data_IF_602930641850
#
_entry.id   IF_602930641850
#
_cell.length_a   1.000
_cell.length_b   1.000
_cell.length_c   1.000
_cell.angle_alpha   90.00
_cell.angle_beta   90.00
_cell.angle_gamma   90.00
#
_symmetry.space_group_name_H-M   'P 1'
#
loop_
_entity.id
_entity.type
_entity.pdbx_description
1 polymer ?
#
# COMPACT_ATOMS: atom_id res chain seq x y z
N UNK A 1 19.92 -23.66 15.55
CA UNK A 1 19.19 -22.69 16.57
C UNK A 1 19.10 -21.25 15.96
N UNK A 2 17.57 -20.86 15.82
CA UNK A 2 17.65 -19.50 15.30
C UNK A 2 17.70 -18.40 16.76
N UNK A 3 18.61 -17.27 16.47
CA UNK A 3 18.12 -16.26 17.23
C UNK A 3 17.21 -15.70 17.50
N UNK A 4 16.50 -15.61 18.88
CA UNK A 4 14.99 -14.53 18.82
C UNK A 4 15.96 -13.52 18.45
N UNK A 5 15.95 -12.44 17.23
CA UNK A 5 15.80 -11.46 17.03
C UNK A 5 15.56 -10.83 18.64
N UNK A 6 15.72 -9.57 19.41
CA UNK A 6 15.07 -8.50 20.37
C UNK A 6 13.65 -8.17 19.63
N UNK A 7 12.49 -8.44 20.23
CA UNK A 7 11.90 -7.42 19.36
C UNK A 7 10.93 -7.11 19.61
N UNK A 8 12.25 -6.13 19.50
CA UNK A 8 11.63 -4.79 19.75
C UNK A 8 10.70 -3.52 19.00
N UNK A 9 9.76 -4.73 18.15
CA UNK A 9 8.77 -3.82 17.63
C UNK A 9 6.96 -4.19 18.44
N UNK A 10 7.27 -4.79 19.85
CA UNK A 10 5.71 -4.68 20.78
C UNK A 10 6.57 -3.18 21.54
N UNK A 11 5.42 -2.46 22.02
CA UNK A 11 5.20 -0.89 22.59
C UNK A 11 4.42 -1.05 23.97
N UNK A 12 5.03 -0.53 25.04
CA UNK A 12 4.09 0.03 26.47
C UNK A 12 3.51 1.20 26.24
N UNK A 13 2.07 0.67 26.37
CA UNK A 13 1.09 1.81 26.27
C UNK A 13 1.59 3.52 26.40
N UNK A 14 2.52 3.47 27.25
CA UNK A 14 3.30 4.86 27.60
C UNK A 14 3.79 5.50 26.17
N UNK A 15 5.13 4.19 26.05
CA UNK A 15 5.97 4.80 24.55
C UNK A 15 4.63 5.01 23.54
N UNK A 16 3.74 4.72 23.64
CA UNK A 16 2.26 5.12 22.62
C UNK A 16 1.76 6.27 22.82
N UNK A 17 1.83 6.52 23.98
CA UNK A 17 1.08 7.66 24.41
C UNK A 17 1.89 8.64 23.96
N UNK A 18 3.55 8.69 24.00
CA UNK A 18 4.51 9.44 23.75
C UNK A 18 5.23 9.67 22.41
N UNK A 19 4.33 9.26 21.42
CA UNK A 19 5.15 8.88 19.88
C UNK A 19 5.96 10.20 19.44
N UNK A 20 6.54 9.76 18.17
CA UNK A 20 7.39 10.78 17.63
C UNK A 20 6.48 11.99 17.10
N UNK A 21 5.12 11.36 16.28
CA UNK A 21 4.07 12.59 16.14
C UNK A 21 3.37 13.50 16.94
N UNK A 22 3.28 12.91 17.93
CA UNK A 22 3.23 13.75 19.22
C UNK A 22 3.92 14.80 20.00
N UNK A 23 5.20 14.75 19.65
CA UNK A 23 6.66 15.11 20.01
C UNK A 23 6.65 16.16 19.20
N UNK A 24 6.08 16.52 17.84
CA UNK A 24 5.98 17.08 16.72
C UNK A 24 4.75 18.10 16.83
N UNK A 25 4.05 18.06 17.51
CA UNK A 25 2.60 18.57 18.15
C UNK A 25 1.33 17.71 17.43
N UNK A 26 1.43 16.69 16.73
CA UNK A 26 0.31 15.86 16.35
C UNK A 26 -0.74 15.45 17.63
N UNK A 27 -1.79 15.74 17.17
CA UNK A 27 -2.53 15.28 18.38
C UNK A 27 -3.45 13.60 18.42
N UNK A 28 -3.68 13.42 19.42
CA UNK A 28 -5.00 12.35 19.07
C UNK A 28 -5.57 11.74 18.53
N UNK A 29 -6.32 12.21 17.53
CA UNK A 29 -7.57 11.83 16.79
C UNK A 29 -6.88 11.24 15.45
N UNK A 30 -5.78 12.94 14.94
CA UNK A 30 -5.15 13.02 13.72
C UNK A 30 -3.92 11.79 13.64
N UNK A 31 -3.49 11.58 14.38
CA UNK A 31 -2.59 10.56 14.20
C UNK A 31 -3.37 9.00 13.90
N UNK A 32 -4.60 8.72 15.05
CA UNK A 32 -4.87 7.61 14.45
C UNK A 32 -5.74 7.66 13.60
N UNK A 33 -6.25 9.01 12.82
CA UNK A 33 -7.39 9.29 11.84
C UNK A 33 -5.90 8.78 10.22
N UNK A 34 -4.85 9.26 10.77
CA UNK A 34 -3.63 9.05 9.53
C UNK A 34 -2.81 7.57 9.34
N UNK A 35 -3.03 7.07 10.65
CA UNK A 35 -2.57 5.45 10.73
C UNK A 35 -3.85 4.76 9.50
N UNK A 36 -5.46 4.70 10.25
CA UNK A 36 -6.08 3.87 9.77
C UNK A 36 -6.21 4.57 7.98
N UNK A 37 -6.39 6.32 7.63
CA UNK A 37 -6.16 6.07 5.90
C UNK A 37 -5.15 5.32 5.85
N UNK A 38 -3.74 5.22 6.14
CA UNK A 38 -2.60 4.68 5.93
C UNK A 38 -2.96 3.05 5.24
N UNK A 39 -3.29 2.51 6.38
CA UNK A 39 -3.95 1.46 5.93
C UNK A 39 -4.79 0.79 5.42
N UNK A 40 -5.64 1.59 5.10
CA UNK A 40 -6.81 1.52 3.86
C UNK A 40 -6.28 2.04 2.85
N UNK A 41 -5.25 2.89 2.51
CA UNK A 41 -4.64 2.97 1.09
C UNK A 41 -3.76 1.75 0.98
N UNK A 42 -2.86 1.11 2.12
CA UNK A 42 -2.06 -0.30 1.83
C UNK A 42 -3.27 -1.26 1.25
N UNK A 43 -4.41 -1.19 1.72
CA UNK A 43 -5.70 -2.58 1.31
C UNK A 43 -6.44 -1.80 0.02
N UNK A 44 -5.93 -0.36 -0.33
CA UNK A 44 -6.91 -0.46 -1.98
C UNK A 44 -5.84 -0.92 -2.93
N UNK A 45 -4.52 -0.07 -2.24
CA UNK A 45 -3.99 -0.48 -3.35
C UNK A 45 -3.40 -1.99 -3.93
N UNK A 46 -3.48 -2.67 -2.53
CA UNK A 46 -2.96 -4.27 -2.81
C UNK A 46 -4.27 -4.83 -3.64
N UNK A 47 -5.47 -5.03 -3.46
CA UNK A 47 -6.50 -5.15 -4.17
C UNK A 47 -6.50 -4.69 -6.03
N UNK A 48 -6.05 -3.48 -6.30
CA UNK A 48 -5.66 -3.26 -7.60
C UNK A 48 -4.43 -3.51 -7.87
N UNK A 49 -3.43 -3.98 -7.30
CA UNK A 49 -2.51 -4.83 -7.91
C UNK A 49 -2.31 -6.27 -7.99
N UNK A 50 -3.84 -6.40 -7.37
CA UNK A 50 -4.30 -8.17 -7.17
C UNK A 50 -2.69 -9.31 -6.74
N UNK A 51 -2.44 -8.31 -5.11
CA UNK A 51 -1.58 -8.80 -4.53
C UNK A 51 -2.65 -9.40 -3.31
N UNK A 52 -1.58 -10.95 -2.43
CA UNK A 52 -2.55 -11.79 -1.61
C UNK A 52 -2.39 -10.79 -0.29
N UNK A 53 -3.02 -11.30 0.38
CA UNK A 53 -3.91 -10.68 1.52
C UNK A 53 -2.78 -10.55 2.80
N UNK A 54 -1.88 -11.44 2.70
CA UNK A 54 -0.68 -11.64 3.45
C UNK A 54 0.43 -10.31 3.13
N UNK A 55 0.68 -9.45 1.73
CA UNK A 55 1.44 -8.47 1.18
C UNK A 55 0.61 -7.37 1.93
N UNK A 56 -0.71 -7.09 1.73
CA UNK A 56 -1.54 -6.18 2.92
C UNK A 56 -1.39 -6.01 4.44
N UNK A 57 -1.30 -7.12 4.68
CA UNK A 57 -1.16 -7.33 6.42
C UNK A 57 0.69 -7.03 6.54
N UNK A 58 1.30 -8.10 5.98
CA UNK A 58 2.61 -7.34 6.29
C UNK A 58 3.02 -5.63 5.89
N UNK A 59 2.72 -5.04 4.72
CA UNK A 59 2.83 -4.17 4.29
C UNK A 59 1.51 -2.91 5.88
N UNK A 60 0.86 -3.36 6.12
CA UNK A 60 -0.15 -2.90 7.05
C UNK A 60 0.90 -2.68 8.52
N UNK A 61 1.68 -4.11 9.04
CA UNK A 61 2.49 -4.40 9.97
C UNK A 61 3.67 -3.45 10.25
N UNK A 62 4.59 -3.28 8.95
CA UNK A 62 5.35 -2.14 8.52
C UNK A 62 5.41 -0.43 8.82
N UNK A 63 4.20 -0.32 8.04
CA UNK A 63 3.56 1.12 8.41
C UNK A 63 3.33 0.99 9.87
N UNK A 64 2.90 0.56 10.85
CA UNK A 64 2.41 0.84 11.90
C UNK A 64 3.82 0.73 12.32
N UNK A 65 4.73 -0.28 12.29
CA UNK A 65 5.80 -0.41 13.10
C UNK A 65 6.68 1.23 12.84
N UNK A 66 6.40 1.72 11.61
CA UNK A 66 7.50 2.77 10.85
C UNK A 66 6.67 4.23 11.80
N UNK A 67 5.56 4.34 12.27
CA UNK A 67 5.17 5.26 12.40
C UNK A 67 5.42 5.40 14.00
N UNK A 68 5.48 4.39 14.58
CA UNK A 68 6.26 4.56 16.34
C UNK A 68 7.79 4.90 16.03
N UNK A 69 8.39 5.02 15.52
CA UNK A 69 10.05 5.53 15.09
C UNK A 69 10.14 6.81 14.58
N UNK A 70 8.93 6.98 13.73
CA UNK A 70 8.64 8.19 12.93
C UNK A 70 7.87 9.00 13.30
N UNK A 71 7.18 10.35 12.46
CA UNK A 71 6.64 11.24 12.39
C UNK A 71 5.57 11.39 11.47
N UNK A 72 4.56 11.75 11.39
CA UNK A 72 3.52 12.22 9.64
C UNK A 72 3.77 13.48 9.57
N UNK A 73 4.31 14.00 10.30
CA UNK A 73 5.04 15.92 10.45
C UNK A 73 6.42 16.08 9.67
N UNK A 74 6.98 14.49 9.60
CA UNK A 74 8.30 14.67 8.76
C UNK A 74 7.86 13.41 7.74
N UNK A 75 7.20 12.61 7.28
CA UNK A 75 6.89 11.60 6.94
C UNK A 75 5.66 11.51 5.70
N UNK A 76 4.78 12.26 4.93
CA UNK A 76 4.07 12.18 4.08
C UNK A 76 3.61 10.28 4.15
N UNK A 77 2.23 10.14 4.62
CA UNK A 77 1.63 9.28 4.89
C UNK A 77 1.44 8.19 3.66
N UNK A 78 0.84 8.83 2.41
CA UNK A 78 0.55 8.46 0.91
C UNK A 78 1.94 7.97 0.46
N UNK A 79 3.35 8.70 0.35
CA UNK A 79 4.27 7.95 0.58
C UNK A 79 4.93 6.89 1.12
N UNK A 80 4.64 7.07 2.45
CA UNK A 80 5.50 5.53 2.90
C UNK A 80 4.56 4.08 2.72
N UNK A 81 2.92 4.17 2.21
CA UNK A 81 2.09 3.23 2.29
C UNK A 81 2.50 2.63 0.80
N UNK A 82 2.74 3.63 0.12
CA UNK A 82 3.38 3.06 -1.73
C UNK A 82 4.62 1.97 -1.14
N UNK A 83 5.86 2.63 -0.22
CA UNK A 83 7.06 2.03 -0.08
C UNK A 83 6.41 0.99 0.15
N UNK A 84 5.54 0.70 1.90
CA UNK A 84 5.45 -0.48 2.41
C UNK A 84 4.82 -1.33 1.60
N UNK A 85 3.96 -1.08 0.79
CA UNK A 85 3.37 -2.26 0.05
C UNK A 85 4.27 -2.74 -1.35
N UNK A 86 5.51 -1.54 -1.67
CA UNK A 86 6.54 -2.29 -2.63
C UNK A 86 7.20 -3.00 -1.69
N UNK A 87 7.61 -2.71 -0.55
CA UNK A 87 8.78 -3.25 0.07
C UNK A 87 8.16 -4.89 0.48
N UNK A 88 6.46 -4.95 0.96
CA UNK A 88 5.96 -6.12 1.53
C UNK A 88 5.80 -7.12 0.24
N UNK A 89 5.62 -6.37 -0.70
CA UNK A 89 5.33 -7.56 -2.14
C UNK A 89 6.54 -8.45 -2.45
N UNK A 90 7.97 -7.61 -2.11
CA UNK A 90 9.19 -8.23 -2.04
C UNK A 90 9.66 -9.13 -1.07
N UNK A 91 8.76 -8.81 0.27
CA UNK A 91 9.31 -10.31 1.54
C UNK A 91 7.99 -10.90 1.42
N UNK A 92 7.31 -11.03 1.11
CA UNK A 92 5.96 -12.00 0.49
C UNK A 92 6.48 -12.53 -0.74
N UNK A 93 7.46 -12.76 -1.62
CA UNK A 93 7.68 -13.54 -2.38
C UNK A 93 6.55 -13.13 -3.82
N UNK A 94 6.22 -11.63 -3.91
CA UNK A 94 5.08 -11.42 -4.85
C UNK A 94 5.40 -9.88 -5.33
N UNK A 95 7.01 -9.38 -5.76
CA UNK A 95 7.15 -8.51 -6.44
C UNK A 95 6.43 -7.60 -7.15
N UNK A 96 6.58 -6.05 -7.28
CA UNK A 96 5.98 -6.06 -8.29
C UNK A 96 7.04 -4.64 -8.50
N UNK A 97 6.47 -4.49 -9.75
CA UNK A 97 7.72 -3.03 -10.54
C UNK A 97 7.58 -1.59 -9.69
N UNK A 98 7.99 -0.69 -9.93
CA UNK A 98 7.97 -0.02 -9.04
C UNK A 98 6.73 1.22 -9.45
N UNK A 99 6.57 1.21 -11.46
CA UNK A 99 5.94 1.71 -12.04
C UNK A 99 4.64 1.00 -12.22
N UNK A 100 4.13 -0.09 -11.36
CA UNK A 100 2.91 -0.39 -11.26
C UNK A 100 2.27 0.43 -10.31
N UNK A 101 2.82 0.05 -8.74
CA UNK A 101 2.40 0.78 -7.53
C UNK A 101 2.51 2.34 -7.86
N UNK A 102 3.28 2.76 -8.88
CA UNK A 102 3.39 4.54 -8.60
C UNK A 102 1.82 4.68 -9.47
N UNK A 103 1.62 4.09 -10.69
CA UNK A 103 0.94 4.32 -11.42
C UNK A 103 -0.99 3.89 -10.05
N UNK A 104 -0.89 3.41 -9.44
CA UNK A 104 -1.78 2.65 -8.50
C UNK A 104 -1.87 3.37 -7.56
N UNK A 105 -1.25 4.30 -6.78
CA UNK A 105 -1.14 5.04 -5.95
C UNK A 105 -1.68 6.52 -6.42
N UNK A 106 -0.67 6.74 -7.74
CA UNK A 106 -1.60 8.14 -8.65
C UNK A 106 -3.04 8.17 -8.79
N UNK A 107 -3.22 6.65 -9.59
CA UNK A 107 -4.96 6.66 -9.44
C UNK A 107 -5.74 7.21 -8.41
N UNK A 108 -5.34 6.74 -7.22
CA UNK A 108 -6.10 6.30 -5.98
C UNK A 108 -5.97 7.91 -5.21
N UNK A 109 -4.53 8.61 -5.22
CA UNK A 109 -5.04 10.07 -5.40
C UNK A 109 -6.32 10.63 -6.18
N UNK A 110 -5.57 10.73 -7.43
CA UNK A 110 -6.76 11.71 -8.06
C UNK A 110 -8.60 11.04 -7.93
N UNK A 111 -8.18 9.85 -7.72
CA UNK A 111 -10.02 9.47 -7.33
C UNK A 111 -10.43 9.61 -5.68
N UNK A 112 -9.59 9.60 -5.06
CA UNK A 112 -9.78 10.58 -3.67
C UNK A 112 -9.61 12.13 -3.56
N UNK A 113 -9.55 12.75 -4.57
CA UNK A 113 -8.91 14.52 -4.67
C UNK A 113 -9.89 15.00 -5.56
N UNK A 114 -11.04 14.06 -6.46
CA UNK A 114 -11.53 13.92 -7.21
C UNK A 114 -10.71 14.96 -8.27
N UNK A 115 -9.51 14.55 -8.97
CA UNK A 115 -8.80 15.08 -9.71
C UNK A 115 -9.02 14.08 -11.05
N UNK A 116 -8.70 14.66 -12.52
CA UNK A 116 -8.93 13.71 -13.64
C UNK A 116 -8.06 12.50 -13.34
N UNK A 117 -8.57 11.34 -13.59
CA UNK A 117 -8.11 10.09 -13.93
C UNK A 117 -7.11 9.89 -15.51
N UNK A 118 -5.53 10.75 -14.97
CA UNK A 118 -4.78 11.25 -15.98
C UNK A 118 -4.01 10.22 -16.16
N UNK A 119 -3.50 9.77 -17.18
CA UNK A 119 -2.23 8.72 -16.85
C UNK A 119 -0.61 9.12 -16.43
N UNK A 120 0.07 8.99 -15.30
CA UNK A 120 1.29 9.00 -14.97
C UNK A 120 2.34 8.08 -16.14
N UNK A 121 2.42 9.67 -17.04
CA UNK A 121 3.43 9.55 -18.00
C UNK A 121 5.40 8.96 -16.89
N UNK A 122 5.75 7.72 -17.74
CA UNK A 122 6.85 6.92 -17.85
C UNK A 122 8.22 7.95 -17.79
N UNK A 123 7.71 9.00 -18.65
CA UNK A 123 9.06 9.60 -18.96
C UNK A 123 9.00 11.08 -18.81
N UNK A 124 8.27 11.47 -17.88
CA UNK A 124 7.95 12.52 -17.22
C UNK A 124 9.03 12.90 -15.93
N UNK A 125 9.35 13.89 -15.70
CA UNK A 125 10.04 14.72 -14.26
C UNK A 125 9.61 13.75 -13.19
N UNK A 126 8.58 13.79 -12.84
CA UNK A 126 7.27 13.90 -12.20
C UNK A 126 7.42 12.17 -11.68
N UNK A 127 7.10 11.10 -13.06
CA UNK A 127 7.54 9.88 -12.33
C UNK A 127 9.10 9.50 -12.17
N UNK A 128 9.82 10.22 -12.49
CA UNK A 128 11.12 9.50 -12.31
C UNK A 128 11.34 10.33 -10.74
N UNK A 129 10.71 11.39 -10.28
CA UNK A 129 11.36 11.78 -8.86
C UNK A 129 9.94 10.71 -8.03
N UNK A 130 8.94 10.71 -8.18
CA UNK A 130 8.18 9.93 -7.23
C UNK A 130 9.36 8.07 -7.27
N UNK A 131 9.96 8.12 -8.63
CA UNK A 131 10.32 6.65 -8.30
C UNK A 131 11.40 6.50 -7.90
N UNK A 132 12.61 7.97 -7.72
CA UNK A 132 13.49 8.42 -6.42
C UNK A 132 12.79 8.65 -5.33
N UNK A 133 12.09 8.62 -5.09
CA UNK A 133 11.39 9.03 -3.73
C UNK A 133 10.67 7.49 -3.30
N UNK A 134 9.89 6.97 -3.98
CA UNK A 134 10.09 5.80 -3.25
C UNK A 134 11.11 4.60 -2.68
N UNK A 135 12.16 4.69 -3.68
CA UNK A 135 13.45 3.87 -3.30
C UNK A 135 14.06 4.65 -1.78
N UNK A 136 13.40 6.09 -1.92
CA UNK A 136 14.07 6.69 -0.44
C UNK A 136 14.10 6.03 0.88
N UNK A 137 11.89 6.29 0.37
CA UNK A 137 11.46 6.04 1.45
C UNK A 137 11.60 4.31 1.48
N UNK A 138 11.77 3.45 1.21
CA UNK A 138 12.18 2.28 1.13
C UNK A 138 13.28 2.04 2.36
N UNK A 139 14.14 2.70 1.59
CA UNK A 139 15.91 2.53 2.74
C UNK A 139 15.26 3.14 3.52
N UNK A 140 14.58 4.43 3.97
CA UNK A 140 14.22 4.70 5.50
C UNK A 140 13.04 3.67 6.05
N UNK A 141 12.46 3.01 5.95
CA UNK A 141 11.71 1.89 6.32
C UNK A 141 12.66 0.68 6.73
N UNK A 142 13.59 0.14 6.25
CA UNK A 142 14.32 -0.60 6.25
C UNK A 142 15.56 -0.22 7.38
N UNK A 143 15.68 1.01 7.35
CA UNK A 143 17.13 1.41 8.22
C UNK A 143 16.24 1.73 9.39
N UNK A 144 14.98 2.04 10.10
CA UNK A 144 14.21 2.47 11.32
C UNK A 144 13.72 0.16 11.63
N UNK A 145 13.67 -0.13 11.03
CA UNK A 145 13.38 -1.65 11.34
C UNK A 145 14.69 -2.51 11.51
N UNK A 146 15.86 -1.88 11.55
CA UNK A 146 16.91 -2.67 11.41
C UNK A 146 17.17 -3.65 10.70
N UNK A 147 16.91 -3.55 9.81
CA UNK A 147 16.32 -4.94 8.59
C UNK A 147 15.67 -5.71 8.95
N UNK A 148 15.25 -6.32 10.40
CA UNK A 148 14.17 -6.87 10.76
C UNK A 148 13.13 -6.83 10.31
N UNK A 149 12.79 -6.97 9.28
CA UNK A 149 11.32 -7.16 8.18
C UNK A 149 10.26 -8.26 8.50
N UNK A 150 10.57 -9.16 9.15
CA UNK A 150 9.68 -10.43 9.22
C UNK A 150 8.31 -9.63 10.15
N UNK A 151 7.54 -10.32 9.84
CA UNK A 151 6.38 -10.45 10.50
C UNK A 151 5.55 -11.54 10.55
N UNK A 152 4.84 -11.84 11.58
CA UNK A 152 3.80 -13.36 11.97
C UNK A 152 2.39 -12.62 12.36
N UNK A 153 1.53 -13.09 11.52
CA UNK A 153 0.33 -12.16 11.42
C UNK A 153 -0.89 -13.62 12.29
N UNK A 154 -1.91 -12.60 12.97
CA UNK A 154 -3.11 -13.16 13.68
C UNK A 154 -3.50 -14.98 12.94
N UNK A 155 -3.85 -14.13 11.85
CA UNK A 155 -4.38 -14.98 10.88
C UNK A 155 -3.87 -16.77 10.29
N UNK A 156 -2.01 -16.82 11.25
CA UNK A 156 -1.62 -17.93 11.10
C UNK A 156 -2.26 -18.97 12.58
N UNK A 157 -2.75 -18.33 12.85
CA UNK A 157 -3.06 -18.95 14.43
C UNK A 157 -4.93 -19.71 14.38
N UNK A 158 -5.56 -18.83 13.79
CA UNK A 158 -7.09 -18.82 13.33
C UNK A 158 -7.84 -19.51 13.60
N UNK A 159 -7.57 -20.43 12.22
CA UNK A 159 -7.87 -21.94 11.97
C UNK A 159 -7.29 -23.07 13.14
N UNK A 160 -6.29 -23.26 13.92
CA UNK A 160 -6.07 -23.98 14.61
C UNK A 160 -6.32 -23.59 16.18
N UNK A 161 -6.62 -22.32 16.42
CA UNK A 161 -7.20 -22.52 17.69
C UNK A 161 -9.21 -22.21 17.49
N UNK A 162 -9.82 -22.12 16.96
CA UNK A 162 -11.13 -22.66 16.07
C UNK A 162 -11.57 -23.62 16.03
N UNK A 163 -10.79 -24.87 15.39
CA UNK A 163 -10.49 -26.06 15.59
C UNK A 163 -9.89 -26.70 17.11
N UNK A 164 -9.51 -26.64 17.89
CA UNK A 164 -8.87 -26.72 19.19
C UNK A 164 -9.90 -26.63 20.09
N UNK A 165 -10.92 -25.28 19.99
CA UNK A 165 -11.86 -25.31 20.63
C UNK A 165 -13.35 -25.47 19.80
N UNK A 166 -13.39 -26.85 18.91
CA UNK A 166 -14.44 -27.32 18.67
C UNK A 166 -15.72 -26.07 18.02
N UNK A 167 -15.42 -25.04 17.64
CA UNK A 167 -16.30 -24.21 17.25
C UNK A 167 -16.67 -24.30 15.71
N UNK A 168 -17.69 -23.82 15.41
CA UNK A 168 -19.04 -23.66 14.02
C UNK A 168 -17.83 -22.77 13.07
N UNK A 169 -17.71 -23.40 12.52
CA UNK A 169 -16.77 -23.41 10.73
C UNK A 169 -17.10 -22.08 10.47
N UNK A 170 -18.43 -21.42 10.65
CA UNK A 170 -18.63 -19.85 10.37
C UNK A 170 -18.10 -19.22 10.92
N UNK A 171 -18.04 -19.09 12.40
CA UNK A 171 -17.03 -18.08 12.94
C UNK A 171 -15.55 -17.72 12.75
N UNK A 172 -14.93 -18.88 11.22
CA UNK A 172 -13.72 -18.41 10.99
C UNK A 172 -13.30 -17.51 9.96
N UNK A 173 -14.57 -17.09 9.15
CA UNK A 173 -14.84 -16.04 7.90
C UNK A 173 -14.53 -15.05 9.15
N UNK A 174 -15.35 -14.78 10.57
CA UNK A 174 -15.56 -13.32 11.17
C UNK A 174 -14.55 -13.24 11.80
N UNK A 175 -13.53 -13.82 12.44
CA UNK A 175 -12.33 -13.97 12.87
C UNK A 175 -11.42 -13.83 12.15
N UNK A 176 -11.07 -14.13 10.63
CA UNK A 176 -10.74 -13.46 9.62
C UNK A 176 -10.50 -12.35 9.53
N UNK A 177 -12.27 -12.08 9.30
CA UNK A 177 -12.56 -10.33 8.93
C UNK A 177 -12.05 -9.15 10.01
N UNK A 178 -12.16 -9.59 11.51
CA UNK A 178 -11.87 -9.03 12.57
C UNK A 178 -10.47 -8.84 12.47
N UNK A 179 -10.00 -10.11 11.84
CA UNK A 179 -7.88 -9.95 11.97
C UNK A 179 -7.57 -8.89 11.32
N UNK A 180 -8.25 -8.76 9.82
CA UNK A 180 -7.93 -7.85 8.53
C UNK A 180 -8.26 -6.27 9.06
N UNK A 181 -9.43 -6.25 10.07
CA UNK A 181 -9.68 -5.17 11.10
C UNK A 181 -8.45 -4.48 11.59
N UNK A 182 -7.79 -5.83 12.41
CA UNK A 182 -7.27 -5.02 13.76
C UNK A 182 -5.80 -5.01 13.05
N UNK A 183 -5.49 -4.69 12.09
CA UNK A 183 -4.47 -4.70 11.09
C UNK A 183 -4.23 -3.12 11.25
N UNK A 184 -5.21 -2.22 10.90
CA UNK A 184 -6.54 -0.49 11.18
C UNK A 184 -5.70 -0.19 12.27
N UNK A 185 -4.96 -1.00 13.12
CA UNK A 185 -4.77 -0.45 14.76
C UNK A 185 -3.74 -0.54 15.17
N UNK A 186 -2.97 -0.08 16.17
CA UNK A 186 -1.89 -0.19 16.74
C UNK A 186 -1.98 -1.85 17.63
N UNK A 187 -2.88 -2.66 17.44
CA UNK A 187 -2.53 -4.01 18.00
C UNK A 187 -1.24 -4.90 17.65
N UNK A 188 -0.82 -4.81 16.72
CA UNK A 188 0.10 -5.16 15.64
C UNK A 188 1.27 -4.81 16.64
N UNK A 189 1.65 -3.78 17.08
CA UNK A 189 2.46 -3.37 17.82
C UNK A 189 2.56 -3.27 19.26
N UNK A 190 1.62 -3.87 19.89
CA UNK A 190 1.09 -3.90 21.46
C UNK A 190 1.28 -5.42 21.99
N UNK A 191 0.53 -6.45 21.24
CA UNK A 191 0.59 -7.52 21.64
C UNK A 191 1.34 -8.52 20.05
N UNK A 192 1.50 -9.48 21.01
CA UNK A 192 1.91 -10.28 19.97
C UNK A 192 0.89 -11.12 19.06
N UNK A 193 0.67 -11.78 17.36
CA UNK A 193 -0.29 -12.07 16.89
C UNK A 193 -1.01 -13.44 17.56
N UNK A 194 -0.68 -14.34 18.53
CA UNK A 194 -1.29 -15.27 19.48
C UNK A 194 -2.63 -14.78 20.08
N UNK A 195 -1.63 -13.40 20.90
CA UNK A 195 -3.10 -12.95 21.59
C UNK A 195 -4.05 -11.97 20.91
N UNK A 196 -3.51 -11.38 19.86
CA UNK A 196 -4.26 -11.15 18.81
C UNK A 196 -5.47 -11.67 18.04
N UNK A 197 -4.97 -13.05 18.04
CA UNK A 197 -5.91 -14.21 17.27
C UNK A 197 -6.53 -14.34 18.63
N UNK A 198 -6.36 -14.85 19.23
CA UNK A 198 -7.25 -15.43 20.81
C UNK A 198 -8.47 -13.91 20.71
N UNK A 199 -7.87 -12.89 20.34
CA UNK A 199 -8.89 -11.32 20.86
C UNK A 199 -10.40 -11.34 19.77
N UNK A 200 -9.50 -11.80 18.30
CA UNK A 200 -10.54 -12.12 17.24
C UNK A 200 -11.27 -13.37 17.31
N UNK A 201 -10.84 -14.37 18.13
CA UNK A 201 -11.56 -15.58 18.08
C UNK A 201 -12.52 -15.00 19.34
N UNK A 202 -12.54 -14.33 20.46
CA UNK A 202 -13.54 -14.25 21.50
C UNK A 202 -14.58 -13.17 21.01
N UNK A 203 -13.89 -12.32 20.49
CA UNK A 203 -14.91 -11.43 19.32
C UNK A 203 -15.95 -12.05 18.43
N UNK A 204 -15.76 -12.84 17.72
CA UNK A 204 -16.48 -13.47 16.79
C UNK A 204 -17.16 -14.53 17.35
N UNK A 205 -16.60 -15.19 18.31
CA UNK A 205 -17.54 -16.05 19.48
C UNK A 205 -19.00 -15.07 20.15
N UNK A 206 -18.46 -14.11 20.70
CA UNK A 206 -19.76 -12.78 21.29
C UNK A 206 -20.39 -12.50 19.96
N UNK A 207 -19.92 -12.16 18.91
CA UNK A 207 -20.91 -12.19 18.01
C UNK A 207 -22.19 -13.28 17.47
N UNK A 208 -21.58 -14.23 17.43
CA UNK A 208 -22.20 -15.25 17.25
C UNK A 208 -22.98 -16.67 18.56
N UNK A 209 -22.98 -16.07 19.51
CA UNK A 209 -23.23 -16.10 20.38
C UNK A 209 -22.74 -17.71 21.28
N UNK A 210 -21.49 -17.86 20.43
CA UNK A 210 -20.92 -19.38 21.07
C UNK A 210 -20.61 -19.23 22.49
N UNK A 211 -20.54 -20.14 23.26
CA UNK A 211 -19.64 -20.05 24.98
C UNK A 211 -18.40 -20.67 24.18
N UNK A 212 -17.62 -20.39 24.82
CA UNK A 212 -16.06 -20.67 24.91
C UNK A 212 -15.66 -20.90 25.96
N UNK A 213 -15.18 -22.40 26.06
CA UNK A 213 -14.58 -23.01 27.48
C UNK A 213 -14.25 -22.21 28.75
N UNK A 214 -14.53 -21.81 30.01
CA UNK A 214 -14.22 -20.70 30.80
C UNK A 214 -13.64 -21.69 32.16
N UNK A 215 -13.49 -22.82 32.31
CA UNK A 215 -13.19 -23.41 33.08
C UNK A 215 -12.17 -25.21 32.49
N UNK A 216 -10.90 -25.15 32.72
CA UNK A 216 -9.94 -24.05 32.19
C UNK A 216 -10.19 -22.64 31.96
N UNK A 217 -9.81 -21.32 32.19
CA UNK A 217 -9.85 -20.50 30.73
C UNK A 217 -9.57 -20.76 29.21
N UNK A 218 -9.83 -20.85 28.31
CA UNK A 218 -9.64 -21.63 27.23
C UNK A 218 -8.20 -20.83 27.14
N UNK A 219 -8.15 -19.46 26.69
CA UNK A 219 -7.46 -18.31 25.88
C UNK A 219 -6.10 -19.14 26.85
N UNK A 220 -5.73 -19.46 27.93
CA UNK A 220 -4.52 -19.90 29.09
C UNK A 220 -3.96 -21.29 27.87
N UNK A 221 -4.36 -22.08 27.13
CA UNK A 221 -3.85 -23.10 25.94
C UNK A 221 -2.77 -22.60 25.21
N UNK A 222 -3.28 -21.28 24.73
CA UNK A 222 -2.89 -20.26 23.59
C UNK A 222 -1.95 -19.07 24.31
N UNK A 223 -0.95 -19.35 25.33
CA UNK A 223 -0.70 -18.59 26.32
C UNK A 223 -0.63 -16.84 26.06
N UNK A 224 -2.25 -16.63 26.44
CA UNK A 224 -3.04 -15.48 26.04
C UNK A 224 -3.49 -15.07 28.02
N UNK A 225 -3.94 -13.67 27.93
CA UNK A 225 -4.27 -12.97 28.86
C UNK A 225 -5.60 -12.72 28.49
N UNK A 226 -6.78 -12.89 29.84
CA UNK A 226 -8.22 -11.94 29.75
C UNK A 226 -7.73 -10.37 29.00
N UNK A 227 -6.92 -9.98 30.13
CA UNK A 227 -6.51 -8.96 29.94
C UNK A 227 -6.21 -8.47 28.36
N UNK A 228 -5.34 -8.75 27.72
CA UNK A 228 -5.30 -8.51 25.97
C UNK A 228 -6.08 -9.09 25.12
N UNK A 229 -7.07 -10.10 25.70
CA UNK A 229 -8.52 -10.23 25.00
C UNK A 229 -9.26 -9.12 24.79
N UNK A 230 -9.53 -8.65 26.13
CA UNK A 230 -10.50 -7.73 26.59
C UNK A 230 -10.25 -6.51 25.70
N UNK A 231 -8.91 -6.02 25.83
CA UNK A 231 -8.31 -4.98 24.95
C UNK A 231 -8.20 -4.81 23.48
N UNK A 232 -8.38 -6.02 23.13
CA UNK A 232 -8.42 -6.32 21.76
C UNK A 232 -9.87 -6.12 20.93
N UNK A 233 -10.66 -6.49 22.07
CA UNK A 233 -11.79 -6.16 21.64
C UNK A 233 -12.41 -4.63 21.51
N UNK A 234 -11.87 -4.43 22.92
CA UNK A 234 -12.17 -2.69 23.30
C UNK A 234 -11.77 -1.54 21.91
N UNK A 235 -10.53 -2.31 21.59
CA UNK A 235 -9.64 -1.72 20.35
C UNK A 235 -10.59 -1.44 19.17
N UNK A 236 -11.01 -2.91 18.63
CA UNK A 236 -11.67 -3.47 17.50
C UNK A 236 -13.29 -2.68 17.76
N UNK A 237 -13.63 -2.27 18.63
CA UNK A 237 -15.06 -1.86 18.99
C UNK A 237 -14.60 -0.66 18.62
N UNK A 238 -13.85 0.28 19.27
CA UNK A 238 -13.25 1.85 18.91
C UNK A 238 -13.05 1.89 17.31
N UNK A 239 -12.94 0.87 16.75
CA UNK A 239 -12.26 1.10 15.42
C UNK A 239 -13.90 1.12 14.31
N UNK A 240 -14.54 0.43 15.04
CA UNK A 240 -16.14 0.61 14.30
C UNK A 240 -16.76 1.39 15.00
N UNK A 241 -16.25 2.33 16.22
CA UNK A 241 -16.94 3.53 16.57
C UNK A 241 -16.55 5.08 15.57
N UNK A 242 -15.37 4.92 14.69
CA UNK A 242 -14.42 6.10 14.13
C UNK A 242 -15.02 6.30 13.22
N UNK A 243 -15.18 7.72 12.85
CA UNK A 243 -15.82 8.12 11.28
C UNK A 243 -14.80 7.54 10.04
N UNK A 244 -15.50 6.91 9.12
CA UNK A 244 -14.16 7.17 7.78
C UNK A 244 -13.06 7.69 8.02
N UNK A 245 -11.97 7.37 7.48
CA UNK A 245 -10.86 8.05 8.04
C UNK A 245 -10.92 8.95 6.65
N UNK A 246 -9.79 10.51 6.88
CA UNK A 246 -10.06 11.33 5.84
C UNK A 246 -8.11 11.68 5.58
N UNK A 247 -7.94 12.10 4.57
CA UNK A 247 -6.92 12.79 4.40
C UNK A 247 -6.56 14.28 5.30
N UNK A 248 -5.75 14.33 6.43
CA UNK A 248 -5.49 14.98 7.22
C UNK A 248 -3.57 15.66 6.72
N UNK A 249 -3.89 17.41 5.98
CA UNK A 249 -2.04 17.66 5.57
C UNK A 249 -1.46 18.11 6.94
N UNK A 250 -0.59 17.04 7.48
CA UNK A 250 0.85 17.79 8.70
C UNK A 250 2.07 17.26 8.55
N UNK A 251 1.76 16.97 7.07
CA UNK A 251 3.35 16.76 6.55
C UNK A 251 4.37 17.77 5.79
N UNK A 252 5.53 18.19 6.54
CA UNK A 252 6.17 19.86 5.62
C UNK A 252 6.31 19.67 4.34
N UNK A 253 6.91 18.42 4.24
CA UNK A 253 6.96 17.94 2.78
C UNK A 253 5.54 18.12 1.73
N UNK A 254 5.29 19.03 1.14
CA UNK A 254 3.74 18.85 0.56
C UNK A 254 3.55 18.43 -0.49
N UNK A 255 4.64 16.92 -1.25
CA UNK A 255 4.55 16.52 -2.18
C UNK A 255 3.63 14.91 -2.38
N UNK A 256 2.47 15.76 -3.09
CA UNK A 256 1.13 14.57 -3.56
C UNK A 256 1.95 13.49 -4.66
N UNK A 257 0.94 12.85 -5.37
CA UNK A 257 1.93 11.89 -6.71
C UNK A 257 0.54 12.35 -7.57
N UNK A 258 -0.61 13.29 -7.37
CA UNK A 258 -0.86 14.07 -8.03
C UNK A 258 -0.79 15.42 -8.06
N UNK A 259 -0.75 16.08 -8.93
CA UNK A 259 -0.47 17.48 -8.99
C UNK A 259 -2.22 18.47 -8.45
N UNK A 260 -1.76 19.42 -7.37
CA UNK A 260 -3.09 20.07 -7.05
C UNK A 260 -2.91 21.44 -8.19
N UNK A 261 -4.57 21.60 -7.96
CA UNK A 261 -4.83 22.67 -8.99
C UNK A 261 -4.16 24.13 -8.19
N UNK A 262 -4.23 24.12 -7.01
CA UNK A 262 -3.92 25.13 -6.45
C UNK A 262 -2.53 26.09 -6.99
N UNK A 263 -1.75 25.37 -7.93
CA UNK A 263 -0.58 25.66 -8.34
C UNK A 263 -0.68 26.19 -9.54
N UNK A 264 -1.68 26.17 -9.78
CA UNK A 264 -1.99 26.55 -11.54
C UNK A 264 -2.97 27.42 -11.42
N UNK A 265 -3.86 28.20 -10.78
CA UNK A 265 -4.61 28.77 -10.64
C UNK A 265 -4.21 30.39 -10.61
N UNK A 266 -2.82 30.14 -9.30
CA UNK A 266 -1.59 30.89 -8.48
C UNK A 266 -1.12 31.74 -9.97
N UNK A 267 -0.69 30.99 -10.95
CA UNK A 267 -0.03 31.52 -12.02
C UNK A 267 -1.35 32.68 -13.10
N UNK A 268 -2.18 31.79 -12.97
CA UNK A 268 -2.93 32.53 -13.98
C UNK A 268 -3.46 34.13 -13.49
N UNK A 269 -3.62 34.15 -12.35
CA UNK A 269 -4.03 35.74 -12.02
C UNK A 269 -2.70 36.21 -11.98
N UNK A 270 -1.53 36.41 -12.28
CA UNK A 270 -0.24 37.24 -11.98
C UNK A 270 0.35 37.84 -13.24
N UNK A 271 -0.58 36.96 -14.41
CA UNK A 271 -0.02 37.45 -15.68
C UNK A 271 -0.89 38.87 -16.13
N UNK A 272 -1.85 38.93 -15.77
CA UNK A 272 -2.78 40.06 -16.35
C UNK A 272 -2.93 41.65 -15.79
N UNK A 273 -1.73 41.52 -14.90
CA UNK A 273 -1.70 43.30 -14.61
C UNK A 273 -0.69 43.59 -14.53
N UNK A 274 -0.18 43.98 -15.73
CA UNK A 274 1.28 45.14 -15.59
C UNK A 274 1.15 46.09 -16.97
N UNK A 275 1.06 47.43 -17.42
CA UNK A 275 0.44 48.00 -18.65
C UNK A 275 0.33 49.33 -18.03
N UNK A 276 0.89 50.34 -18.27
CA UNK A 276 0.89 52.14 -18.95
C UNK A 276 0.97 52.82 -17.41
N UNK A 277 1.10 54.25 -17.88
CA UNK A 277 1.00 55.28 -16.66
C UNK A 277 0.33 56.52 -17.11
N UNK A 278 0.06 56.91 -15.61
CA UNK A 278 0.01 58.69 -15.57
C UNK A 278 0.37 59.56 -16.65
N UNK A 279 -1.33 60.59 -16.63
CA UNK A 279 -1.80 61.83 -17.10
C UNK A 279 -2.36 62.26 -16.19
N UNK A 280 -2.57 64.11 -16.22
CA UNK A 280 -3.72 64.35 -15.16
C UNK A 280 -4.58 65.50 -15.49
N UNK A 281 -5.02 66.12 -14.11
CA UNK A 281 -6.24 66.95 -13.31
C UNK A 281 -7.12 67.12 -14.78
N UNK A 282 -8.48 67.64 -14.03
CA UNK A 282 -9.12 68.84 -14.01
C UNK A 282 -10.25 68.78 -13.24
N UNK A 283 -10.59 69.79 -12.59
CA UNK A 283 -12.00 69.89 -11.69
C UNK A 283 -13.24 69.25 -12.19
N UNK A 284 -14.42 69.19 -11.73
CA UNK A 284 -14.75 70.30 -10.75
C UNK A 284 -16.22 69.60 -9.75
N UNK A 285 -16.72 69.99 -8.85
CA UNK A 285 -17.63 70.24 -7.80
C UNK A 285 -18.92 69.05 -7.97
N UNK A 286 -19.15 67.99 -6.88
CA UNK A 286 -20.11 68.56 -5.57
C UNK A 286 -21.66 68.61 -6.08
N UNK A 287 -22.52 67.34 -5.38
CA UNK A 287 -23.59 67.82 -4.43
C UNK A 287 -23.33 66.73 -3.25
N UNK A 288 -23.87 67.84 -2.19
CA UNK A 288 -24.02 67.24 -1.10
C UNK A 288 -25.20 67.30 0.05
N UNK A 289 -25.30 66.76 1.27
CA UNK A 289 -24.94 65.51 1.83
C UNK A 289 -25.82 64.42 2.45
N UNK A 290 -25.47 63.79 3.29
CA UNK A 290 -25.56 63.05 4.65
C UNK A 290 -27.41 62.47 4.86
N UNK A 291 -27.77 61.90 6.19
CA UNK A 291 -26.93 61.82 7.16
C UNK A 291 -26.98 59.77 8.01
N UNK A 292 -27.01 59.60 8.88
CA UNK A 292 -26.93 58.24 9.76
C UNK A 292 -27.41 58.76 10.67
N UNK A 293 -27.73 58.04 12.07
CA UNK A 293 -27.64 56.72 12.34
C UNK A 293 -28.97 55.48 12.62
N UNK A 294 -29.87 54.77 13.52
CA UNK A 294 -29.12 54.14 14.47
C UNK A 294 -29.33 52.93 14.22
N UNK A 295 -28.37 51.50 15.43
CA UNK A 295 -28.83 51.25 16.65
C UNK A 295 -29.35 50.68 17.02
N UNK A 296 -29.41 49.48 17.72
CA UNK A 296 -30.03 48.45 18.60
C UNK A 296 -31.30 47.36 18.06
N UNK A 297 -32.18 47.04 18.38
CA UNK A 297 -31.10 45.62 19.51
C UNK A 297 -32.36 44.17 19.56
N UNK A 298 -31.82 43.40 19.94
CA UNK A 298 -32.74 42.01 20.85
C UNK A 298 -34.32 42.38 20.50
N UNK A 299 -35.78 41.92 21.09
CA UNK A 299 -35.33 40.24 21.40
C UNK A 299 -36.68 39.80 20.86
N UNK A 300 -36.32 38.12 20.96
CA UNK A 300 -37.16 37.38 21.24
C UNK A 300 -38.99 37.09 21.13
N UNK A 301 -39.31 35.52 20.79
CA UNK A 301 -40.80 35.09 20.94
C UNK A 301 -41.92 35.99 20.35
N UNK A 302 -42.41 34.90 19.55
CA UNK A 302 -43.76 34.56 18.70
C UNK A 302 -44.66 33.95 19.53
N UNK A 303 -46.07 34.36 18.79
CA UNK A 303 -47.40 33.13 19.16
C UNK A 303 -48.52 33.42 17.95
N UNK A 304 -48.63 32.08 17.67
CA UNK A 304 -50.30 31.72 17.09
C UNK A 304 -50.97 32.23 15.68
N UNK A 305 -51.22 31.53 15.19
CA UNK A 305 -52.14 30.99 13.70
C UNK A 305 -52.55 32.29 12.79
N UNK A 306 -52.40 32.16 11.84
CA UNK A 306 -52.42 31.07 10.81
C UNK A 306 -53.91 31.41 9.72
N UNK A 307 -53.35 30.93 8.72
CA UNK A 307 -54.69 30.93 7.35
C UNK A 307 -54.08 30.39 6.19
N UNK A 308 -55.29 29.58 5.71
CA UNK A 308 -55.20 28.77 4.69
C UNK A 308 -54.71 28.32 3.51
N UNK A 309 -55.12 27.18 2.61
CA UNK A 309 -54.81 26.96 1.52
C UNK A 309 -53.14 25.61 1.31
N UNK A 310 -54.54 24.63 1.46
CA UNK A 310 -53.53 23.62 0.92
C UNK A 310 -54.10 23.25 -0.23
N UNK A 311 -52.92 22.72 -1.14
CA UNK A 311 -52.57 22.05 -2.25
C UNK A 311 -52.20 20.44 -2.00
N UNK A 312 -52.99 19.20 -2.28
CA UNK A 312 -53.03 18.10 -2.48
C UNK A 312 -51.63 17.52 -2.19
N UNK A 313 -52.12 16.60 -1.07
CA UNK A 313 -51.39 14.93 -1.22
C UNK A 313 -52.03 14.09 -1.26
N UNK A 314 -51.64 13.46 -3.04
CA UNK A 314 -52.85 12.06 -2.65
C UNK A 314 -51.14 11.37 -3.52
N UNK A 315 -51.26 9.97 -3.58
CA UNK A 315 -52.37 8.99 -2.76
C UNK A 315 -51.47 7.66 -2.12
N UNK A 316 -52.15 7.11 -1.10
CA UNK A 316 -52.33 5.97 -1.34
C UNK A 316 -52.73 5.04 -0.24
N UNK A 317 -54.05 4.80 -0.06
CA UNK A 317 -55.45 3.30 0.84
C UNK A 317 -56.16 3.50 0.38
N UNK A 318 -57.15 2.93 0.45
CA UNK A 318 -57.73 1.70 1.49
C UNK A 318 -58.28 0.72 0.93
N UNK A 319 -59.04 -0.52 1.33
CA UNK A 319 -58.77 -1.72 1.78
C UNK A 319 -59.42 -2.66 2.08
N UNK A 320 -59.25 -4.18 2.95
CA UNK A 320 -59.97 -4.99 3.37
C UNK A 320 -61.26 -5.99 2.68
N UNK A 321 -60.99 -6.81 3.37
CA UNK A 321 -61.97 -8.06 3.36
C UNK A 321 -61.09 -9.65 2.58
N UNK A 322 -61.64 -10.56 3.15
CA UNK A 322 -62.22 -11.64 4.25
C UNK A 322 -62.09 -12.96 3.68
N UNK A 323 -61.25 -13.80 4.98
CA UNK A 323 -62.12 -14.95 4.86
C UNK A 323 -61.99 -15.90 4.20
N UNK A 324 -62.04 -17.52 4.42
CA UNK A 324 -61.34 -18.34 5.75
C UNK A 324 -60.92 -19.86 5.19
N UNK A 325 -60.15 -20.78 5.89
CA UNK A 325 -60.58 -21.93 5.82
C UNK A 325 -59.84 -22.78 5.18
N UNK A 326 -58.64 -24.07 5.89
CA UNK A 326 -58.47 -25.06 5.33
C UNK A 326 -57.47 -25.78 4.41
N UNK A 327 -56.78 -26.74 5.08
CA UNK A 327 -56.53 -28.22 4.55
C UNK A 327 -55.54 -28.59 3.20
N UNK A 328 -54.48 -29.34 3.25
CA UNK A 328 -54.57 -30.61 3.98
C UNK A 328 -52.75 -31.33 3.71
N UNK A 329 -51.92 -31.81 4.68
CA UNK A 329 -51.27 -33.61 4.12
C UNK A 329 -49.76 -32.83 3.40
N UNK A 330 -48.97 -33.68 4.33
CA UNK A 330 -48.30 -35.07 4.28
C UNK A 330 -48.11 -35.72 2.92
N UNK A 331 -46.69 -36.69 2.42
CA UNK A 331 -45.42 -36.55 2.77
C UNK A 331 -44.69 -37.14 2.00
N UNK A 332 -43.78 -38.49 2.07
CA UNK A 332 -43.20 -39.61 1.63
C UNK A 332 -42.66 -39.48 0.18
N UNK A 333 -42.21 -40.23 -0.83
CA UNK A 333 -40.79 -40.90 -0.53
C UNK A 333 -40.14 -41.28 -1.77
N UNK A 334 -39.12 -41.54 -2.50
CA UNK A 334 -38.09 -42.56 -3.37
C UNK A 334 -38.74 -42.17 -4.44
N UNK A 335 -38.05 -43.01 -5.44
CA UNK A 335 -36.80 -43.11 -5.72
C UNK A 335 -36.12 -43.12 -6.86
N UNK A 336 -34.57 -43.64 -7.08
CA UNK A 336 -33.71 -43.63 -8.12
C UNK A 336 -34.31 -43.65 -9.60
N UNK A 337 -33.24 -42.71 -10.27
CA UNK A 337 -32.01 -43.01 -11.41
C UNK A 337 -31.59 -42.05 -11.95
N UNK A 338 -30.37 -42.53 -12.40
CA UNK A 338 -28.89 -42.01 -13.52
C UNK A 338 -29.13 -41.76 -15.01
N UNK A 339 -28.91 -40.74 -15.20
CA UNK A 339 -27.58 -41.44 -16.12
C UNK A 339 -26.22 -40.32 -16.72
N UNK A 340 -25.09 -40.83 -16.40
CA UNK A 340 -23.88 -41.04 -17.13
C UNK A 340 -22.99 -40.03 -16.90
N UNK A 341 -21.61 -40.67 -17.22
CA UNK A 341 -20.13 -39.98 -16.63
C UNK A 341 -19.47 -39.41 -17.91
N UNK A 342 -20.10 -39.02 -19.12
CA UNK A 342 -19.53 -38.48 -20.09
C UNK A 342 -18.94 -36.97 -20.69
N UNK A 343 -19.77 -36.00 -19.92
CA UNK A 343 -19.54 -34.81 -19.91
C UNK A 343 -18.63 -34.13 -18.93
N UNK A 344 -17.44 -34.97 -18.11
CA UNK A 344 -16.61 -34.65 -17.07
C UNK A 344 -15.49 -34.70 -17.34
N UNK A 345 -15.10 -35.48 -18.54
CA UNK A 345 -13.88 -35.66 -19.57
C UNK A 345 -13.58 -34.31 -20.08
N UNK A 346 -13.97 -33.90 -21.23
CA UNK A 346 -13.63 -33.13 -21.94
C UNK A 346 -13.88 -31.72 -21.36
N UNK A 347 -13.95 -31.60 -19.65
CA UNK A 347 -14.29 -29.99 -19.39
C UNK A 347 -12.58 -30.08 -18.56
N UNK A 348 -12.65 -31.36 -18.27
CA UNK A 348 -11.06 -31.52 -17.40
C UNK A 348 -10.29 -31.24 -18.03
N UNK A 349 -10.23 -31.67 -20.06
CA UNK A 349 -9.59 -30.88 -20.83
C UNK A 349 -9.18 -29.91 -20.98
N UNK A 350 -9.81 -28.87 -21.44
CA UNK A 350 -10.20 -27.54 -21.11
C UNK A 350 -9.24 -26.94 -19.56
N UNK A 351 -9.20 -27.03 -18.81
CA UNK A 351 -8.91 -26.61 -17.53
C UNK A 351 -7.69 -26.68 -17.28
N UNK A 352 -7.16 -28.05 -17.96
CA UNK A 352 -6.09 -28.41 -17.89
C UNK A 352 -5.13 -27.74 -19.05
N UNK A 353 -5.99 -27.36 -20.19
CA UNK A 353 -4.86 -26.48 -21.20
C UNK A 353 -5.15 -24.78 -20.78
N UNK A 354 -5.90 -24.34 -20.10
CA UNK A 354 -5.92 -23.24 -19.42
C UNK A 354 -4.55 -23.21 -18.43
N UNK A 355 -4.75 -24.04 -17.58
CA UNK A 355 -3.55 -24.20 -16.61
C UNK A 355 -1.87 -24.03 -17.14
N UNK A 356 -2.07 -24.59 -18.35
CA UNK A 356 -0.78 -25.12 -18.92
C UNK A 356 -0.50 -23.46 -19.94
N UNK A 357 -1.70 -22.74 -20.41
CA UNK A 357 -1.62 -21.57 -21.27
C UNK A 357 -1.33 -20.48 -19.75
N UNK A 358 -1.56 -20.41 -18.71
CA UNK A 358 -1.51 -20.07 -17.76
C UNK A 358 0.38 -19.62 -17.22
N UNK A 359 0.68 -21.13 -17.08
CA UNK A 359 2.00 -21.41 -16.46
C UNK A 359 3.00 -20.72 -17.46
N UNK A 360 2.27 -20.96 -19.18
CA UNK A 360 3.47 -20.21 -19.97
C UNK A 360 3.09 -18.57 -19.92
N UNK A 361 2.40 -17.86 -19.56
CA UNK A 361 2.21 -16.88 -19.44
C UNK A 361 3.26 -16.59 -18.50
N UNK A 362 3.04 -17.06 -17.26
CA UNK A 362 4.19 -16.70 -16.07
C UNK A 362 5.77 -16.76 -16.33
N UNK A 363 5.87 -17.92 -17.11
CA UNK A 363 7.62 -18.42 -17.29
C UNK A 363 7.83 -17.34 -18.65
N UNK A 364 7.05 -16.49 -19.52
CA UNK A 364 7.60 -15.17 -20.12
C UNK A 364 7.44 -14.20 -19.50
N UNK A 365 6.60 -13.85 -18.53
CA UNK A 365 6.72 -12.53 -17.61
C UNK A 365 8.15 -12.61 -16.60
N UNK A 366 8.38 -13.83 -16.08
CA UNK A 366 9.64 -13.99 -15.58
C UNK A 366 11.53 -13.73 -16.41
N UNK A 367 10.54 -14.15 -17.94
CA UNK A 367 12.57 -14.03 -18.61
C UNK A 367 12.82 -12.68 -19.23
N UNK A 368 11.05 -11.97 -19.17
CA UNK A 368 10.70 -10.15 -19.64
C UNK A 368 11.40 -9.36 -18.03
N UNK A 369 11.02 -10.14 -17.04
CA UNK A 369 11.41 -9.59 -15.95
C UNK A 369 13.23 -9.70 -15.30
N UNK A 370 13.76 -10.61 -16.28
CA UNK A 370 15.30 -10.75 -16.43
C UNK A 370 15.84 -10.47 -17.40
N UNK A 371 15.68 -10.19 -18.51
CA UNK A 371 16.25 -9.10 -19.14
C UNK A 371 15.67 -7.70 -19.26
N UNK A 372 14.93 -7.03 -18.47
CA UNK A 372 14.56 -5.40 -17.79
C UNK A 372 16.01 -5.64 -16.72
N UNK A 373 15.55 -6.36 -15.83
CA UNK A 373 16.90 -6.80 -14.58
C UNK A 373 18.39 -6.57 -15.12
N UNK A 374 18.87 -7.20 -16.62
CA UNK A 374 20.06 -7.14 -17.29
C UNK A 374 20.45 -5.95 -18.07
N UNK A 375 19.17 -5.27 -18.35
CA UNK A 375 19.64 -3.83 -18.96
C UNK A 375 19.52 -3.03 -18.37
N UNK A 376 19.27 -3.04 -16.61
CA UNK A 376 19.29 -1.82 -15.48
C UNK A 376 20.46 -2.03 -15.01
N UNK A 377 21.21 -2.92 -15.04
CA UNK A 377 22.93 -3.60 -14.92
C UNK A 377 23.52 -2.96 -15.60
N UNK A 378 22.87 -3.19 -16.78
CA UNK A 378 24.08 -2.42 -18.08
C UNK A 378 24.26 -0.98 -18.04
N UNK A 379 22.90 -0.50 -17.98
CA UNK A 379 22.92 1.04 -17.75
C UNK A 379 23.58 1.35 -16.42
N UNK A 380 23.65 0.58 -15.49
CA UNK A 380 24.44 1.29 -14.13
C UNK A 380 26.13 0.95 -14.51
N UNK A 381 26.58 -0.35 -15.19
CA UNK A 381 27.71 -0.37 -15.75
C UNK A 381 28.18 0.75 -16.70
N UNK A 382 27.62 1.51 -17.68
CA UNK A 382 27.83 2.31 -18.68
C UNK A 382 27.81 3.32 -17.70
N UNK A 383 27.14 4.25 -16.60
CA UNK A 383 26.83 5.25 -15.41
C UNK A 383 28.38 5.27 -14.87
N UNK A 384 28.97 3.77 -14.72
CA UNK A 384 30.14 3.96 -13.91
C UNK A 384 31.68 4.32 -14.62
N UNK A 385 31.43 3.38 -16.58
CA UNK A 385 32.32 3.65 -17.07
C UNK A 385 32.34 5.50 -17.46
N UNK A 386 31.44 6.03 -17.25
CA UNK A 386 31.19 7.25 -17.44
C UNK A 386 32.17 7.92 -16.46
N UNK A 387 31.69 8.03 -15.11
CA UNK A 387 32.10 8.20 -14.02
C UNK A 387 33.64 8.38 -14.35
N UNK A 388 34.31 7.25 -14.65
CA UNK A 388 35.69 6.74 -14.25
C UNK A 388 36.11 7.71 -15.53
N UNK A 389 35.81 7.54 -16.83
CA UNK A 389 36.29 9.00 -17.81
C UNK A 389 36.40 10.09 -17.94
N UNK A 390 35.08 10.62 -16.50
CA UNK A 390 35.68 11.75 -15.75
C UNK A 390 36.58 12.02 -15.07
N UNK A 391 36.45 11.11 -13.99
CA UNK A 391 37.37 11.36 -13.07
C UNK A 391 39.07 11.04 -14.13
N UNK A 392 39.36 9.77 -14.88
CA UNK A 392 40.67 9.89 -16.07
C UNK A 392 40.77 11.43 -16.47
N UNK A 393 39.69 12.32 -16.89
CA UNK A 393 39.57 13.63 -17.62
C UNK A 393 39.96 14.78 -16.52
N UNK A 394 39.77 14.64 -15.36
CA UNK A 394 40.06 15.57 -14.53
C UNK A 394 41.15 15.45 -13.90
N UNK A 395 42.23 14.00 -13.53
CA UNK A 395 43.82 14.09 -13.39
C UNK A 395 44.69 14.45 -14.81
N UNK A 396 44.07 14.35 -16.04
CA UNK A 396 44.88 14.69 -17.51
C UNK A 396 44.58 16.35 -17.55
N UNK A 397 43.92 17.16 -16.67
CA UNK A 397 43.48 18.42 -17.00
C UNK A 397 44.45 19.18 -16.01
N UNK A 398 45.48 18.92 -14.89
CA UNK A 398 46.25 19.36 -13.73
C UNK A 398 47.72 19.04 -14.85
N UNK A 399 48.22 18.18 -15.11
CA UNK A 399 49.61 18.29 -15.64
C UNK A 399 49.87 18.44 -16.86
N UNK A 400 49.31 20.12 -17.22
CA UNK A 400 49.60 20.85 -18.02
C UNK A 400 50.13 22.49 -18.09
N UNK A 401 51.19 22.52 -17.99
CA UNK A 401 51.79 23.81 -18.07
C UNK A 401 53.30 23.44 -17.59
N UNK A 402 54.36 23.89 -19.10
CA UNK A 402 55.52 23.86 -19.05
C UNK A 402 56.43 23.84 -20.26
N UNK A 403 56.46 24.71 -21.30
CA UNK A 403 57.52 24.85 -21.95
C UNK A 403 57.80 24.23 -23.26
N UNK A 404 57.99 24.39 -24.55
CA UNK A 404 58.60 24.61 -25.89
C UNK A 404 59.72 23.58 -26.32
N UNK A 405 59.85 23.17 -27.12
CA UNK A 405 61.25 22.95 -28.35
C UNK A 405 61.53 21.20 -27.61
N UNK A 406 62.32 20.82 -28.55
CA UNK A 406 62.54 21.14 -29.98
C UNK A 406 62.75 19.92 -30.94
N UNK A 407 63.26 19.79 -31.96
CA UNK A 407 63.44 18.41 -33.20
C UNK A 407 64.17 17.43 -33.31
N UNK A 408 64.04 16.44 -33.72
CA UNK A 408 64.70 15.33 -34.84
C UNK A 408 64.84 13.87 -35.03
N UNK A 409 64.23 13.69 -36.32
CA UNK A 409 64.58 12.20 -37.06
C UNK A 409 64.59 10.66 -36.13
N UNK A 410 64.53 10.17 -37.22
CA UNK A 410 64.06 8.40 -37.39
C UNK A 410 65.62 7.71 -37.39
N UNK A 411 66.27 6.35 -37.07
CA UNK A 411 65.86 5.83 -37.91
C UNK A 411 65.44 4.34 -38.07
N UNK A 412 65.43 3.36 -38.83
CA UNK A 412 64.61 2.02 -39.50
C UNK A 412 64.86 0.92 -38.34
N UNK A 413 64.08 -0.37 -38.89
CA UNK A 413 64.93 -1.62 -39.39
C UNK A 413 64.04 -2.70 -39.61
N UNK A 414 64.62 -3.36 -40.33
CA UNK A 414 63.94 -4.61 -40.96
C UNK A 414 63.45 -5.36 -40.13
N UNK A 415 62.43 -6.71 -40.39
CA UNK A 415 62.65 -7.34 -41.26
C UNK A 415 61.33 -8.54 -41.45
N UNK A 416 61.05 -9.20 -42.51
CA UNK A 416 60.39 -10.10 -42.96
C UNK A 416 60.33 -11.46 -42.56
N UNK A 417 59.17 -12.46 -42.57
CA UNK A 417 59.48 -13.43 -42.83
C UNK A 417 60.15 -14.76 -41.87
N UNK A 418 59.10 -15.67 -41.75
CA UNK A 418 59.68 -17.10 -42.02
C UNK A 418 57.75 -18.04 -41.71
N UNK A 419 57.48 -18.55 -42.38
CA UNK A 419 56.86 -19.98 -41.95
C UNK A 419 57.51 -21.30 -41.62
N UNK A 420 56.74 -21.70 -40.64
CA UNK A 420 56.95 -23.08 -40.76
C UNK A 420 56.02 -24.22 -39.45
N UNK A 421 55.96 -25.39 -39.40
CA UNK A 421 55.49 -25.75 -37.79
C UNK A 421 55.85 -27.18 -37.50
N UNK A 422 55.60 -27.42 -36.22
CA UNK A 422 55.48 -28.69 -35.38
C UNK A 422 54.83 -28.93 -34.31
N UNK A 423 53.47 -29.82 -34.30
CA UNK A 423 53.89 -31.43 -34.02
C UNK A 423 54.65 -31.69 -32.79
N UNK A 424 53.66 -31.94 -31.87
CA UNK A 424 54.03 -32.83 -30.60
C UNK A 424 53.54 -33.75 -30.48
N UNK A 425 53.53 -34.87 -30.10
CA UNK A 425 52.91 -36.16 -29.65
C UNK A 425 52.93 -37.11 -28.47
N UNK A 426 52.11 -37.39 -27.45
CA UNK A 426 52.32 -38.80 -27.02
C UNK A 426 50.83 -38.93 -26.76
N UNK A 427 50.55 -40.45 -27.07
CA UNK A 427 50.68 -41.47 -26.69
C UNK A 427 49.51 -42.27 -26.00
N UNK A 428 48.72 -42.68 -26.10
CA UNK A 428 48.64 -44.46 -26.01
C UNK A 428 48.47 -44.80 -24.44
N UNK A 429 47.47 -45.28 -23.50
CA UNK A 429 47.09 -46.79 -24.60
C UNK A 429 45.72 -46.70 -23.13
N UNK A 430 44.80 -48.12 -23.97
CA UNK A 430 44.73 -48.83 -24.84
C UNK A 430 43.20 -49.31 -24.90
N UNK A 431 42.44 -50.27 -25.87
CA UNK A 431 41.31 -50.66 -25.94
C UNK A 431 39.86 -50.75 -25.43
N UNK A 432 38.99 -50.54 -25.91
CA UNK A 432 38.32 -51.73 -26.73
C UNK A 432 37.05 -52.88 -25.47
N UNK A 433 36.23 -52.71 -25.31
CA UNK A 433 35.54 -53.57 -26.38
C UNK A 433 34.43 -53.01 -26.89
N UNK A 434 32.96 -53.26 -27.33
CA UNK A 434 32.09 -52.46 -27.70
C UNK A 434 30.85 -53.33 -27.49
N UNK A 435 29.44 -53.64 -27.47
CA UNK A 435 28.22 -54.04 -27.10
C UNK A 435 27.27 -55.16 -27.60
N UNK A 436 25.69 -54.80 -27.13
CA UNK A 436 25.09 -56.19 -27.10
C UNK A 436 24.68 -56.64 -25.98
N UNK A 437 23.77 -56.78 -25.19
CA UNK A 437 22.49 -57.00 -25.64
C UNK A 437 21.48 -55.42 -25.65
#
# INVERSE_FOLDING_TARGET
MIYTAIDTFYLTDEQLKNTPSRKDGIDEATETTLRIYGCDLIQESGILLKLPQAVMATGQVLFHRFFCKKSFAKFNVKRVAASCVWLASKLEENPRKAKHVLMVFHRMECRRENLPLEHLDIFSKKYSELKMDLNRTERHLLKEMGFICHVEHPHKFISNYLATLETPTELTQEAWNLANDSLRTTLCVRFKSEVVACGVVYAAARRFQVPLPENPPWWKAFDAEKSGIDEVCRVLAHLYSLPRAQYIPVCKDGDSFATSRQALDSQTQQISKEGMLNGPTANNDKSTPKEAPAVANLDSGGLMKGAISKVVLDKLKDAKKSDDETNSVLIELEEMREPSLKAKAEHSGERNRERERAKARDRDRGRDSDREREREKEVEREREKVKDRSYRSKDKGKDSGGHSEKSRHHPSRDRSDYHSSSYSSREKDRHRHHPYT
#
